data_IF_888647075270
#
_entry.id   IF_888647075270
#
_cell.length_a   1.000
_cell.length_b   1.000
_cell.length_c   1.000
_cell.angle_alpha   90.00
_cell.angle_beta   90.00
_cell.angle_gamma   90.00
#
_symmetry.space_group_name_H-M   'P 1'
#
loop_
_entity.id
_entity.type
_entity.pdbx_description
1 polymer ?
#
# COMPACT_ATOMS: atom_id res chain seq x y z
N UNK A 1 2.56 -27.27 -4.26
CA UNK A 1 4.43 -27.26 -3.51
C UNK A 1 3.84 -26.32 -2.13
N UNK A 2 4.12 -26.84 -1.04
CA UNK A 2 4.36 -25.75 0.18
C UNK A 2 4.87 -24.32 0.14
N UNK A 3 5.49 -23.81 0.04
CA UNK A 3 6.25 -22.93 0.36
C UNK A 3 6.50 -22.20 1.73
N UNK A 4 7.90 -22.88 2.13
CA UNK A 4 8.16 -22.69 3.89
C UNK A 4 9.23 -22.01 4.30
N UNK A 5 9.74 -21.20 3.09
CA UNK A 5 11.05 -20.40 3.16
C UNK A 5 10.91 -19.72 2.52
N UNK A 6 11.72 -17.93 3.17
CA UNK A 6 12.07 -16.84 1.96
C UNK A 6 12.18 -17.10 0.73
N UNK A 7 13.46 -17.91 1.01
CA UNK A 7 14.69 -18.08 -0.28
C UNK A 7 13.13 -18.92 -1.18
N UNK A 8 12.25 -20.05 -0.95
CA UNK A 8 11.38 -20.67 -1.56
C UNK A 8 10.60 -19.29 -2.22
N UNK A 9 10.13 -18.40 -1.26
CA UNK A 9 9.24 -17.30 -1.64
C UNK A 9 9.77 -16.50 -2.90
N UNK A 10 11.10 -15.99 -2.65
CA UNK A 10 11.87 -15.24 -3.28
C UNK A 10 12.01 -15.91 -5.19
N UNK A 11 12.60 -17.47 -5.05
CA UNK A 11 11.84 -18.08 -6.19
C UNK A 11 11.08 -17.87 -6.76
N UNK A 12 10.14 -18.37 -6.39
CA UNK A 12 8.59 -18.27 -7.02
C UNK A 12 8.48 -16.30 -7.31
N UNK A 13 8.35 -15.77 -6.88
CA UNK A 13 8.04 -14.25 -7.02
C UNK A 13 9.24 -14.19 -8.18
N UNK A 14 10.42 -14.71 -8.11
CA UNK A 14 11.25 -14.54 -9.39
C UNK A 14 10.40 -15.05 -10.83
N UNK A 15 10.72 -16.13 -10.87
CA UNK A 15 9.71 -17.10 -11.68
C UNK A 15 8.62 -16.31 -12.29
N UNK A 16 7.45 -15.70 -11.51
CA UNK A 16 6.41 -15.06 -11.70
C UNK A 16 6.65 -13.76 -12.63
N UNK A 17 7.72 -13.13 -12.16
CA UNK A 17 8.07 -12.05 -12.71
C UNK A 17 8.44 -12.11 -14.14
N UNK A 18 9.72 -13.11 -14.60
CA UNK A 18 10.23 -13.23 -15.33
C UNK A 18 9.44 -14.00 -16.41
N UNK A 19 8.44 -14.49 -16.39
CA UNK A 19 7.04 -15.20 -17.01
C UNK A 19 6.21 -14.49 -17.46
N UNK A 20 6.01 -13.23 -16.23
CA UNK A 20 4.99 -12.34 -16.71
C UNK A 20 5.33 -10.64 -17.44
N UNK A 21 6.25 -10.59 -16.54
CA UNK A 21 7.00 -9.05 -17.29
C UNK A 21 7.98 -8.79 -18.22
N UNK A 22 8.42 -10.01 -18.47
CA UNK A 22 9.95 -10.28 -18.66
C UNK A 22 10.94 -9.08 -18.59
N UNK A 23 11.19 -9.40 -17.35
CA UNK A 23 12.01 -8.43 -16.33
C UNK A 23 13.31 -9.81 -16.34
N UNK A 24 14.39 -8.35 -16.02
CA UNK A 24 16.42 -9.53 -15.89
C UNK A 24 16.36 -9.03 -14.79
N UNK A 25 16.19 -10.37 -13.62
CA UNK A 25 16.76 -9.84 -12.53
C UNK A 25 18.33 -9.87 -12.23
N UNK A 26 18.82 -8.71 -11.62
CA UNK A 26 20.16 -8.46 -11.47
C UNK A 26 20.42 -8.01 -9.99
N UNK A 27 19.46 -8.72 -9.11
CA UNK A 27 19.84 -8.87 -8.00
C UNK A 27 18.97 -9.97 -7.22
N UNK A 28 19.37 -10.68 -6.11
CA UNK A 28 18.34 -11.68 -5.13
C UNK A 28 19.43 -11.57 -4.26
N UNK A 29 18.84 -11.23 -2.90
CA UNK A 29 18.85 -11.81 -1.40
C UNK A 29 17.93 -12.03 -0.86
N UNK A 30 18.11 -12.57 0.36
CA UNK A 30 17.26 -13.18 1.55
C UNK A 30 17.78 -11.69 2.82
N UNK A 31 16.48 -11.22 3.43
CA UNK A 31 16.92 -9.74 4.19
C UNK A 31 17.54 -11.10 5.28
N UNK A 32 16.48 -11.74 5.91
CA UNK A 32 15.68 -12.38 7.35
C UNK A 32 15.02 -13.33 7.04
N UNK A 33 14.47 -14.24 7.84
CA UNK A 33 13.41 -14.93 7.99
C UNK A 33 12.19 -15.15 7.97
N UNK A 34 11.41 -13.37 7.09
CA UNK A 34 10.44 -12.75 6.85
C UNK A 34 10.40 -12.55 5.50
N UNK A 35 11.80 -11.48 5.40
CA UNK A 35 11.74 -10.36 4.33
C UNK A 35 12.60 -10.79 3.05
N UNK A 36 12.33 -10.85 1.65
CA UNK A 36 14.03 -11.58 0.94
C UNK A 36 13.51 -10.12 -0.46
N UNK A 37 15.09 -9.51 -0.99
CA UNK A 37 14.70 -8.64 -1.86
C UNK A 37 14.90 -9.26 -3.26
N UNK A 38 14.45 -8.63 -3.88
CA UNK A 38 14.96 -9.11 -5.59
C UNK A 38 14.57 -7.63 -6.28
N UNK A 39 15.95 -7.35 -7.33
CA UNK A 39 15.55 -6.40 -8.02
C UNK A 39 15.72 -6.66 -9.36
N UNK A 40 15.48 -6.42 -10.11
CA UNK A 40 15.19 -6.43 -11.57
C UNK A 40 16.12 -5.03 -12.49
N UNK A 41 16.12 -4.88 -13.36
CA UNK A 41 16.42 -3.99 -14.77
C UNK A 41 14.82 -2.83 -14.70
N UNK A 42 13.83 -3.53 -14.34
CA UNK A 42 12.60 -2.10 -13.65
C UNK A 42 12.29 -1.87 -12.30
N UNK A 43 12.52 -2.85 -11.44
CA UNK A 43 11.67 -2.47 -10.41
C UNK A 43 12.31 -3.54 -9.08
N UNK A 44 12.26 -2.77 -8.02
CA UNK A 44 12.71 -3.45 -6.86
C UNK A 44 11.54 -4.28 -6.25
N UNK A 45 11.61 -5.38 -5.75
CA UNK A 45 10.07 -5.96 -4.91
C UNK A 45 11.08 -6.43 -3.29
N UNK A 46 10.50 -5.87 -2.66
CA UNK A 46 10.61 -6.68 -1.11
C UNK A 46 9.55 -7.79 -1.22
N UNK A 47 10.26 -9.08 -1.16
CA UNK A 47 9.10 -10.48 -0.75
C UNK A 47 8.80 -10.67 0.91
N UNK A 48 7.57 -10.77 1.31
CA UNK A 48 6.94 -11.33 2.49
C UNK A 48 6.33 -12.70 2.41
N UNK A 49 7.08 -13.55 2.73
CA UNK A 49 6.86 -15.02 3.27
C UNK A 49 5.54 -14.85 4.57
N UNK A 50 4.61 -14.72 4.00
CA UNK A 50 3.23 -15.02 5.08
C UNK A 50 2.88 -16.32 5.58
N UNK A 51 2.92 -16.46 6.88
CA UNK A 51 2.39 -17.90 7.48
C UNK A 51 1.65 -17.77 8.47
N UNK A 52 0.70 -19.30 9.07
CA UNK A 52 -0.48 -18.96 9.29
C UNK A 52 -0.80 -18.11 10.36
N UNK A 53 0.14 -17.52 11.39
CA UNK A 53 0.33 -16.23 12.51
C UNK A 53 0.36 -15.07 11.93
N UNK A 54 0.47 -14.79 10.53
CA UNK A 54 0.43 -13.88 10.18
C UNK A 54 -0.58 -13.09 9.84
N UNK A 55 -1.59 -14.30 9.49
CA UNK A 55 -2.89 -13.84 9.55
C UNK A 55 -3.94 -13.31 10.57
N UNK A 56 -4.75 -12.72 10.51
CA UNK A 56 -5.29 -12.07 11.57
C UNK A 56 -6.92 -11.91 11.47
N UNK A 57 -8.12 -12.08 13.08
CA UNK A 57 -9.68 -11.66 12.75
C UNK A 57 -9.47 -10.27 12.90
N UNK A 58 -9.05 -9.18 11.15
CA UNK A 58 -9.49 -8.33 11.00
C UNK A 58 -10.74 -7.55 11.64
N UNK A 59 -11.85 -8.34 11.60
CA UNK A 59 -12.97 -8.10 12.29
C UNK A 59 -13.33 -8.08 13.61
N UNK A 60 -12.22 -9.09 14.61
CA UNK A 60 -12.16 -8.81 15.83
C UNK A 60 -11.55 -7.17 16.30
N UNK A 61 -10.68 -7.06 15.30
CA UNK A 61 -10.07 -5.91 15.44
C UNK A 61 -10.71 -4.46 15.24
N UNK A 62 -11.12 -4.44 14.23
CA UNK A 62 -11.64 -3.33 13.70
C UNK A 62 -12.94 -3.63 13.12
N UNK A 63 -14.15 -3.87 14.03
CA UNK A 63 -15.63 -4.71 13.49
C UNK A 63 -16.59 -3.72 12.84
N UNK A 64 -16.27 -2.41 13.33
CA UNK A 64 -17.36 -1.60 12.40
C UNK A 64 -16.35 -1.15 10.82
N UNK A 65 -15.13 -1.24 10.65
CA UNK A 65 -14.24 -1.14 9.50
C UNK A 65 -14.58 -2.64 8.10
N UNK A 66 -14.50 -3.64 8.99
CA UNK A 66 -14.85 -5.13 8.67
C UNK A 66 -16.25 -5.18 8.23
N UNK A 67 -17.28 -4.81 8.76
CA UNK A 67 -18.75 -4.26 8.45
C UNK A 67 -18.81 -4.11 7.03
N UNK A 68 -18.36 -2.53 7.10
CA UNK A 68 -18.32 -1.52 5.69
C UNK A 68 -18.15 -2.46 4.49
N UNK A 69 -16.93 -3.39 4.56
CA UNK A 69 -16.00 -3.62 3.37
C UNK A 69 -16.54 -5.22 3.23
N UNK A 70 -17.99 -5.82 4.16
CA UNK A 70 -18.08 -7.21 4.10
C UNK A 70 -17.03 -8.33 4.43
N UNK A 71 -15.62 -7.93 4.71
CA UNK A 71 -14.61 -8.57 5.17
C UNK A 71 -13.63 -8.83 6.07
N UNK A 72 -13.38 -9.70 6.92
CA UNK A 72 -12.88 -9.85 8.16
C UNK A 72 -10.90 -10.59 7.99
N UNK A 73 -10.71 -11.08 7.11
CA UNK A 73 -9.59 -11.96 6.74
C UNK A 73 -8.29 -10.28 6.79
N UNK A 74 -7.62 -10.59 7.74
CA UNK A 74 -6.55 -9.45 7.88
C UNK A 74 -4.71 -10.02 7.73
N UNK A 75 -4.19 -9.58 7.61
CA UNK A 75 -2.80 -9.54 7.44
C UNK A 75 -1.95 -8.21 8.75
N UNK A 76 -1.29 -8.78 9.51
CA UNK A 76 -0.66 -8.40 10.44
C UNK A 76 0.94 -8.23 9.99
N UNK A 77 1.27 -6.81 10.24
CA UNK A 77 2.99 -6.37 9.60
C UNK A 77 3.65 -5.32 10.75
N UNK A 78 4.81 -5.94 11.13
CA UNK A 78 5.71 -5.36 11.28
C UNK A 78 6.32 -4.34 10.73
N UNK A 79 5.71 -3.24 11.72
CA UNK A 79 5.86 -1.78 11.01
C UNK A 79 7.48 -1.67 10.88
N UNK A 80 8.51 -1.70 11.82
CA UNK A 80 9.70 -1.94 11.63
C UNK A 80 10.58 -2.78 11.25
N UNK A 81 9.97 -3.88 11.26
CA UNK A 81 10.54 -4.66 9.70
C UNK A 81 10.54 -4.17 8.35
N UNK A 82 8.70 -3.79 8.28
CA UNK A 82 8.76 -3.44 7.12
C UNK A 82 9.65 -1.93 6.43
N UNK A 83 9.92 -1.09 7.70
CA UNK A 83 10.97 0.44 7.16
C UNK A 83 12.30 -0.15 6.98
N UNK A 84 12.68 -1.59 7.59
CA UNK A 84 13.88 -2.05 7.46
C UNK A 84 14.24 -2.71 6.18
N UNK A 85 13.26 -3.22 5.86
CA UNK A 85 13.27 -3.73 3.87
C UNK A 85 13.23 -2.73 3.54
N UNK A 86 12.77 -1.78 3.75
CA UNK A 86 12.35 -0.55 2.74
C UNK A 86 13.63 0.20 2.64
N UNK A 87 14.44 0.25 3.96
CA UNK A 87 15.57 1.21 3.62
C UNK A 87 16.99 0.11 3.46
N UNK A 88 16.85 -1.48 3.14
CA UNK A 88 17.48 -1.99 2.69
C UNK A 88 17.49 -1.71 1.29
N UNK A 89 16.37 -1.08 0.39
CA UNK A 89 16.66 -1.02 -1.19
C UNK A 89 17.42 -0.27 -1.46
N UNK A 90 17.45 0.64 -0.45
CA UNK A 90 18.73 2.43 -0.94
C UNK A 90 20.01 1.18 -1.19
N UNK A 91 20.15 0.61 -0.63
CA UNK A 91 21.79 -0.41 -1.08
C UNK A 91 21.78 -1.10 -2.57
N UNK A 92 20.42 -0.68 -3.16
CA UNK A 92 20.58 -1.81 -4.21
C UNK A 92 20.98 -0.61 -5.49
N UNK A 93 21.38 -1.34 -6.90
CA UNK A 93 21.61 -0.74 -8.02
C UNK A 93 20.04 0.10 -8.22
N UNK A 94 20.64 1.58 -8.45
CA UNK A 94 18.95 2.02 -8.94
C UNK A 94 19.53 1.99 -10.54
N UNK A 95 18.41 1.45 -10.87
CA UNK A 95 17.63 1.64 -13.05
C UNK A 95 16.87 2.15 -12.92
N UNK A 96 17.20 3.71 -13.28
CA UNK A 96 16.22 4.84 -13.43
C UNK A 96 15.09 4.95 -12.44
N UNK A 97 13.89 5.51 -12.45
CA UNK A 97 12.73 5.48 -11.85
C UNK A 97 11.98 3.95 -11.49
N UNK A 98 13.04 3.22 -10.48
CA UNK A 98 12.73 2.10 -9.91
C UNK A 98 11.61 1.87 -8.63
N UNK A 99 10.45 1.58 -9.26
CA UNK A 99 9.46 1.57 -8.20
C UNK A 99 9.78 0.59 -7.25
N UNK A 100 9.09 0.32 -6.17
CA UNK A 100 9.26 -0.11 -5.11
C UNK A 100 7.65 -1.43 -4.66
N UNK A 101 7.72 -2.25 -5.04
CA UNK A 101 6.30 -3.31 -4.78
C UNK A 101 6.86 -4.01 -3.33
N UNK A 102 5.79 -4.62 -2.61
CA UNK A 102 5.71 -4.95 -1.69
C UNK A 102 4.81 -6.88 -2.37
N UNK A 103 5.58 -7.75 -2.18
CA UNK A 103 4.88 -8.87 -2.40
C UNK A 103 5.00 -10.06 -1.49
N UNK A 104 3.52 -10.39 -1.02
CA UNK A 104 3.06 -11.11 -0.20
C UNK A 104 3.02 -12.26 -0.64
N UNK A 105 3.70 -13.63 0.39
CA UNK A 105 3.70 -15.07 -0.64
C UNK A 105 3.27 -15.78 0.53
N UNK A 106 2.01 -16.40 0.05
CA UNK A 106 1.40 -17.49 1.67
C UNK A 106 2.07 -18.84 0.95
N UNK A 107 2.12 -19.85 1.94
CA UNK A 107 2.85 -21.04 2.30
C UNK A 107 1.92 -21.97 0.70
N UNK A 108 0.88 -21.13 0.58
CA UNK A 108 0.13 -22.13 -0.73
C UNK A 108 -0.07 -21.74 -1.97
N UNK A 109 1.35 -20.82 -1.93
CA UNK A 109 1.60 -19.93 -3.64
C UNK A 109 0.38 -19.09 -3.75
N UNK A 110 -0.37 -18.39 -2.76
CA UNK A 110 -0.64 -16.91 -3.33
C UNK A 110 -0.08 -15.85 -3.04
N UNK A 111 0.07 -15.36 -4.24
CA UNK A 111 0.61 -13.81 -4.06
C UNK A 111 -0.01 -12.71 -4.56
N UNK A 112 0.51 -11.68 -3.31
CA UNK A 112 -0.80 -10.62 -2.78
C UNK A 112 0.31 -9.16 -3.32
N UNK A 113 0.27 -8.41 -3.88
CA UNK A 113 1.04 -7.07 -4.20
C UNK A 113 0.55 -6.22 -3.17
N UNK A 114 1.43 -4.55 -3.25
CA UNK A 114 0.80 -3.46 -2.84
C UNK A 114 1.86 -2.80 -2.84
N UNK A 115 2.11 -1.73 -3.18
CA UNK A 115 3.10 -0.41 -3.22
C UNK A 115 3.28 -0.35 -1.51
N UNK A 116 4.31 -0.36 -1.07
CA UNK A 116 4.87 -0.64 0.31
C UNK A 116 4.55 1.17 0.96
N UNK A 117 4.90 2.27 0.51
CA UNK A 117 4.66 3.57 1.02
C UNK A 117 2.92 3.55 0.74
N UNK A 118 2.37 2.91 0.12
CA UNK A 118 0.55 3.20 -0.57
C UNK A 118 -0.28 2.43 0.74
N UNK A 119 0.77 1.19 0.95
CA UNK A 119 0.16 0.25 2.21
C UNK A 119 0.68 1.44 3.92
N UNK A 120 1.41 1.70 3.81
CA UNK A 120 1.66 2.01 5.04
C UNK A 120 0.88 3.76 5.54
N UNK A 121 0.85 4.13 3.99
CA UNK A 121 0.16 5.65 4.54
C UNK A 121 -1.61 5.54 4.20
N UNK A 122 -2.20 4.19 3.50
CA UNK A 122 -3.49 3.80 3.98
C UNK A 122 -3.42 3.26 5.57
N UNK A 123 -2.84 2.54 6.24
CA UNK A 123 -2.62 1.82 7.33
C UNK A 123 -2.63 2.85 8.60
N UNK A 124 -1.85 4.11 8.01
CA UNK A 124 -1.52 5.19 8.79
C UNK A 124 -2.63 6.08 9.20
N UNK A 125 -3.42 6.70 7.61
CA UNK A 125 -4.12 7.35 7.43
C UNK A 125 -5.89 6.85 8.38
N UNK A 126 -5.58 5.38 7.93
CA UNK A 126 -7.30 4.81 8.60
C UNK A 126 -6.93 4.79 9.61
N UNK A 127 -5.86 4.72 10.46
CA UNK A 127 -5.34 3.94 12.13
C UNK A 127 -5.36 2.89 11.92
N UNK A 128 -5.09 2.02 11.42
CA UNK A 128 -5.29 0.34 11.16
C UNK A 128 -3.81 -0.14 12.02
N UNK A 129 -3.71 0.49 13.11
CA UNK A 129 -1.96 -0.08 14.03
C UNK A 129 -2.82 -0.57 15.28
N UNK A 130 -1.99 -1.52 15.61
CA UNK A 130 -1.86 -2.35 16.75
C UNK A 130 -0.56 -2.40 17.56
N UNK A 131 -0.79 -3.53 19.06
CA UNK A 131 -0.12 -3.58 19.56
C UNK A 131 0.32 -2.23 20.37
N UNK A 132 0.83 -2.94 21.63
CA UNK A 132 2.23 -1.96 22.69
C UNK A 132 2.76 -0.75 21.29
N UNK A 133 2.88 0.05 21.13
CA UNK A 133 3.54 1.35 20.89
C UNK A 133 2.92 1.47 19.09
N UNK A 134 1.43 0.87 18.78
CA UNK A 134 1.22 1.19 17.21
C UNK A 134 2.21 0.39 17.00
N UNK A 135 3.38 -1.26 17.13
CA UNK A 135 4.24 -1.82 16.54
C UNK A 135 3.96 -2.15 15.18
N UNK A 136 2.87 -2.78 15.27
CA UNK A 136 2.20 -3.29 13.34
C UNK A 136 1.00 -2.86 13.06
N UNK A 137 1.06 -2.90 11.96
CA UNK A 137 0.13 -2.44 10.64
C UNK A 137 -0.80 -4.15 11.20
N UNK A 138 -2.34 -3.88 10.63
CA UNK A 138 -3.30 -4.90 10.76
C UNK A 138 -4.06 -4.10 9.07
N UNK A 139 -4.53 -4.78 8.17
CA UNK A 139 -5.14 -4.68 7.44
C UNK A 139 -5.43 -5.84 6.93
N UNK A 140 -6.86 -5.31 6.15
CA UNK A 140 -7.70 -6.58 5.33
C UNK A 140 -6.92 -6.93 4.19
N UNK A 141 -6.85 -8.12 3.52
CA UNK A 141 -6.63 -8.55 2.64
C UNK A 141 -6.73 -8.41 1.22
N UNK A 142 -7.99 -7.85 1.12
CA UNK A 142 -8.98 -7.47 0.14
C UNK A 142 -8.41 -6.15 -0.49
N UNK A 143 -7.35 -5.22 -0.06
CA UNK A 143 -6.74 -4.54 -0.58
C UNK A 143 -5.27 -4.40 -1.16
N UNK A 144 -5.24 -5.89 -0.98
CA UNK A 144 -4.27 -6.19 -1.62
C UNK A 144 -4.32 -6.93 -3.28
N UNK A 145 -3.86 -6.15 -4.02
CA UNK A 145 -3.88 -7.02 -5.47
C UNK A 145 -3.21 -8.12 -5.82
N UNK A 146 -4.14 -8.99 -6.48
CA UNK A 146 -3.34 -10.11 -7.15
C UNK A 146 -2.45 -10.20 -7.69
N UNK A 147 -1.23 -10.66 -7.77
CA UNK A 147 0.16 -10.18 -8.63
C UNK A 147 -0.04 -11.26 -9.72
N UNK A 148 0.16 -10.36 -11.12
CA UNK A 148 0.93 -11.10 -12.19
C UNK A 148 -0.51 -12.10 -12.66
N UNK A 149 -1.63 -11.84 -12.79
CA UNK A 149 -2.70 -12.12 -12.92
C UNK A 149 -3.26 -13.14 -12.64
N UNK A 150 -3.27 -13.71 -11.40
CA UNK A 150 -3.57 -14.28 -10.36
C UNK A 150 -4.90 -14.16 -10.36
N UNK A 151 -5.77 -15.10 -10.21
CA UNK A 151 -7.69 -14.19 -9.80
C UNK A 151 -7.37 -14.68 -8.30
N UNK A 152 -8.61 -13.39 -7.98
CA UNK A 152 -8.99 -13.55 -6.41
C UNK A 152 -9.78 -13.99 -6.19
N UNK A 153 -10.09 -14.57 -4.59
CA UNK A 153 -11.01 -16.03 -4.21
C UNK A 153 -12.55 -15.33 -4.63
N UNK A 154 -13.36 -16.14 -5.03
CA UNK A 154 -14.97 -15.68 -5.42
C UNK A 154 -15.38 -14.70 -3.73
N UNK A 155 -14.96 -15.25 -2.98
CA UNK A 155 -15.11 -14.29 -1.52
C UNK A 155 -14.80 -13.25 -2.00
N UNK A 156 -13.68 -12.78 -2.13
CA UNK A 156 -13.02 -11.12 -1.98
C UNK A 156 -13.15 -10.70 -3.13
N UNK A 157 -14.03 -11.29 -4.35
CA UNK A 157 -14.40 -10.53 -5.51
C UNK A 157 -15.82 -9.93 -5.39
N UNK A 158 -16.70 -10.70 -4.26
CA UNK A 158 -18.14 -10.74 -3.67
C UNK A 158 -17.74 -9.38 -2.98
N UNK A 159 -16.95 -9.44 -1.91
CA UNK A 159 -16.80 -8.33 -1.03
C UNK A 159 -16.67 -7.13 -1.62
N UNK A 160 -15.28 -7.48 -2.63
CA UNK A 160 -15.20 -5.86 -3.92
C UNK A 160 -16.28 -5.31 -4.61
N UNK A 161 -17.13 -5.97 -4.59
CA UNK A 161 -18.48 -5.82 -5.62
C UNK A 161 -19.30 -5.57 -4.82
N UNK A 162 -19.83 -5.58 -3.54
CA UNK A 162 -20.30 -4.70 -2.24
C UNK A 162 -19.81 -3.70 -1.65
N UNK A 163 -18.49 -3.45 -1.87
CA UNK A 163 -17.93 -2.53 -1.29
C UNK A 163 -18.15 -0.89 -2.01
N UNK A 164 -17.77 -1.83 -3.50
CA UNK A 164 -17.93 -0.39 -4.61
C UNK A 164 -19.41 -0.12 -4.86
N UNK A 165 -20.55 -1.35 -4.55
CA UNK A 165 -21.80 -0.75 -4.38
C UNK A 165 -22.02 0.39 -3.52
N UNK A 166 -21.81 0.32 -2.16
CA UNK A 166 -22.12 1.00 -1.07
C UNK A 166 -20.88 2.56 -1.13
N UNK A 167 -19.72 2.59 -2.04
CA UNK A 167 -19.40 3.71 -2.41
C UNK A 167 -20.15 4.34 -3.17
N UNK A 168 -20.57 3.60 -3.91
CA UNK A 168 -21.41 4.53 -5.13
C UNK A 168 -22.75 4.74 -4.56
N UNK A 169 -23.07 4.17 -3.80
CA UNK A 169 -24.41 5.04 -3.01
C UNK A 169 -24.52 5.81 -2.24
N UNK A 170 -23.10 6.01 -1.39
CA UNK A 170 -22.76 7.37 -0.33
C UNK A 170 -22.19 8.16 -1.39
N UNK A 171 -21.19 8.27 -2.19
CA UNK A 171 -21.15 9.16 -2.95
C UNK A 171 -22.28 10.26 -3.77
N UNK A 172 -23.22 10.08 -3.42
CA UNK A 172 -24.90 10.53 -4.14
C UNK A 172 -25.41 11.14 -2.81
N UNK A 173 -24.97 11.31 -1.55
CA UNK A 173 -25.65 11.63 -0.30
C UNK A 173 -24.33 12.60 0.22
N UNK A 174 -23.13 12.43 0.19
CA UNK A 174 -21.80 12.78 0.97
C UNK A 174 -21.87 14.39 1.40
N UNK A 175 -21.53 14.72 2.79
CA UNK A 175 -21.43 15.51 3.41
C UNK A 175 -19.81 15.08 4.21
N UNK A 176 -18.70 15.97 4.17
CA UNK A 176 -17.11 15.87 3.94
C UNK A 176 -16.38 15.25 5.15
N UNK A 177 -17.21 14.93 6.48
CA UNK A 177 -17.15 14.84 7.60
C UNK A 177 -16.92 12.98 8.02
N UNK A 178 -17.28 12.07 7.22
CA UNK A 178 -17.15 11.01 7.37
C UNK A 178 -15.94 9.73 7.01
N UNK A 179 -15.13 10.31 7.79
CA UNK A 179 -13.90 8.89 7.95
C UNK A 179 -14.12 6.99 7.47
N UNK A 180 -15.48 6.75 8.03
CA UNK A 180 -16.14 5.79 7.23
C UNK A 180 -15.94 5.55 5.44
N UNK A 181 -17.00 7.16 4.91
CA UNK A 181 -17.02 6.36 3.95
C UNK A 181 -15.77 6.54 2.80
N UNK A 182 -14.49 7.49 2.87
CA UNK A 182 -13.26 7.35 2.87
C UNK A 182 -12.41 6.14 3.39
N UNK A 183 -12.95 5.22 4.08
CA UNK A 183 -12.25 3.75 3.89
C UNK A 183 -13.13 2.68 2.77
N UNK A 184 -14.16 3.39 3.04
CA UNK A 184 -14.67 2.23 1.71
C UNK A 184 -14.09 2.36 0.30
N UNK A 185 -14.44 3.59 -0.06
CA UNK A 185 -13.91 4.13 -1.55
C UNK A 185 -11.70 4.15 -1.64
N UNK A 186 -11.29 3.93 -0.40
CA UNK A 186 -10.31 3.81 -0.36
C UNK A 186 -9.65 1.97 -0.22
N UNK A 187 -10.62 1.51 0.18
CA UNK A 187 -10.68 0.02 -0.27
C UNK A 187 -10.71 -0.29 -1.55
N UNK A 188 -11.95 0.23 -2.36
CA UNK A 188 -12.41 0.19 -3.74
C UNK A 188 -11.16 0.04 -4.46
N UNK A 189 -10.65 1.42 -4.32
CA UNK A 189 -9.40 1.87 -5.38
C UNK A 189 -8.65 1.26 -4.97
N UNK A 190 -7.71 0.20 -3.91
CA UNK A 190 -6.93 -0.32 -3.94
C UNK A 190 -6.90 -2.05 -4.05
N UNK A 191 -8.02 -2.01 -3.82
CA UNK A 191 -8.57 -3.34 -4.26
C UNK A 191 -9.22 -3.26 -6.03
N UNK A 192 -8.83 -2.19 -6.70
CA UNK A 192 -9.11 -2.55 -8.56
C UNK A 192 -7.47 -3.12 -8.83
N UNK A 193 -7.85 -3.93 -10.07
CA UNK A 193 -6.81 -4.85 -10.76
C UNK A 193 -5.51 -3.20 -11.48
N UNK A 194 -6.49 -2.63 -11.91
CA UNK A 194 -6.19 -1.29 -12.89
C UNK A 194 -5.46 0.08 -11.79
N UNK A 195 -5.08 -0.32 -10.62
CA UNK A 195 -4.13 0.43 -9.95
C UNK A 195 -3.23 -0.60 -10.03
N UNK A 196 -2.65 -1.16 -11.21
CA UNK A 196 -0.91 -1.26 -11.96
C UNK A 196 -0.66 -0.03 -10.95
N UNK A 197 0.80 -0.08 -10.44
CA UNK A 197 1.71 0.72 -9.84
C UNK A 197 2.03 1.74 -11.12
N UNK A 198 1.25 2.23 -12.52
CA UNK A 198 1.99 3.35 -13.48
C UNK A 198 2.03 4.06 -12.85
N UNK A 199 2.86 4.52 -12.96
CA UNK A 199 3.44 6.43 -13.89
C UNK A 199 3.24 7.36 -12.88
N UNK A 200 4.07 7.83 -11.99
CA UNK A 200 4.23 9.05 -11.79
C UNK A 200 4.30 9.90 -13.28
N UNK A 201 3.62 10.82 -13.48
CA UNK A 201 4.23 11.83 -14.87
C UNK A 201 4.82 12.85 -14.94
N UNK A 202 5.79 13.55 -15.59
CA UNK A 202 6.50 14.36 -15.33
C UNK A 202 6.46 16.05 -14.97
N UNK A 203 7.36 16.22 -14.37
CA UNK A 203 7.90 17.36 -13.57
C UNK A 203 8.20 18.26 -14.43
N UNK A 204 7.28 19.68 -15.00
CA UNK A 204 8.64 20.84 -15.39
C UNK A 204 9.07 21.54 -14.34
N UNK A 205 10.11 22.06 -14.81
CA UNK A 205 11.22 22.63 -14.00
C UNK A 205 11.58 24.33 -13.56
N UNK A 206 11.49 24.57 -12.33
CA UNK A 206 12.75 25.42 -11.99
C UNK A 206 12.39 26.48 -10.29
N UNK A 207 13.78 26.43 -10.00
CA UNK A 207 14.34 27.38 -9.56
C UNK A 207 14.45 27.57 -7.73
N UNK A 208 14.95 27.56 -7.05
CA UNK A 208 15.50 27.12 -5.86
C UNK A 208 15.36 28.26 -4.83
N UNK A 209 15.98 27.48 -3.10
CA UNK A 209 16.06 28.31 -2.00
C UNK A 209 14.85 27.94 -0.76
N UNK A 210 14.78 28.00 0.13
CA UNK A 210 16.52 27.73 1.29
C UNK A 210 16.12 26.59 3.01
N UNK A 211 16.90 26.02 2.85
CA UNK A 211 17.23 25.37 4.44
C UNK A 211 16.10 25.70 5.11
N UNK A 212 15.63 24.20 5.50
CA UNK A 212 15.10 23.16 7.19
C UNK A 212 15.29 21.89 7.20
N UNK A 213 16.29 20.78 7.62
CA UNK A 213 16.57 19.85 7.56
C UNK A 213 15.92 19.01 6.01
N UNK A 214 16.81 18.53 5.66
CA UNK A 214 16.52 17.52 4.47
C UNK A 214 16.78 15.91 4.47
N UNK A 215 14.85 15.57 4.67
CA UNK A 215 15.02 14.06 4.39
C UNK A 215 15.13 14.46 2.93
N UNK A 216 16.20 14.52 2.05
CA UNK A 216 16.23 14.04 0.65
C UNK A 216 15.20 12.64 -0.42
N UNK A 217 13.99 12.54 0.01
CA UNK A 217 12.84 11.77 -1.15
C UNK A 217 13.11 13.13 -2.32
N UNK A 218 13.94 12.48 -2.78
CA UNK A 218 13.70 12.76 -4.51
C UNK A 218 12.76 11.93 -5.25
N UNK A 219 11.61 12.40 -5.16
CA UNK A 219 10.12 11.68 -5.37
C UNK A 219 9.46 12.52 -4.64
N UNK A 220 9.58 12.87 -3.07
CA UNK A 220 7.80 13.31 -2.10
C UNK A 220 8.06 14.89 -2.18
N UNK A 221 8.76 15.76 -2.78
CA UNK A 221 8.72 17.38 -2.97
C UNK A 221 7.61 17.50 -3.33
N UNK A 222 7.06 16.97 -4.46
CA UNK A 222 5.62 17.02 -5.38
C UNK A 222 4.17 16.93 -4.33
N UNK A 223 4.55 15.64 -4.01
CA UNK A 223 3.49 15.29 -3.08
C UNK A 223 3.25 16.13 -1.62
N UNK A 224 4.72 16.61 -0.76
CA UNK A 224 4.62 17.42 0.38
C UNK A 224 4.06 18.95 -0.34
N UNK A 225 4.33 19.53 -1.57
CA UNK A 225 3.69 20.70 -2.17
C UNK A 225 2.82 20.30 -2.12
N UNK A 226 2.24 19.52 -2.64
CA UNK A 226 0.54 19.48 -3.24
C UNK A 226 -0.46 19.29 -1.73
N UNK A 227 0.19 18.51 -0.38
CA UNK A 227 -0.29 18.20 0.49
C UNK A 227 0.02 19.98 1.26
N UNK A 228 0.88 20.88 1.40
CA UNK A 228 0.87 22.01 1.35
C UNK A 228 -0.11 22.72 0.74
N UNK A 229 -0.36 22.75 -0.68
CA UNK A 229 -1.19 23.53 -0.94
C UNK A 229 -3.06 23.18 -0.49
N UNK A 230 -2.74 22.24 -0.74
CA UNK A 230 -4.26 21.35 0.21
C UNK A 230 -4.34 22.16 1.54
N UNK A 231 -3.16 21.98 2.16
CA UNK A 231 -3.74 22.77 3.74
C UNK A 231 -3.59 24.31 3.61
N UNK A 232 -2.68 24.96 2.99
CA UNK A 232 -3.29 26.22 2.56
C UNK A 232 -4.57 26.52 2.02
N UNK A 233 -5.06 25.81 1.33
CA UNK A 233 -6.13 26.22 0.87
C UNK A 233 -7.25 25.95 1.54
N UNK A 234 -7.19 24.79 2.28
CA UNK A 234 -7.94 24.15 3.45
C UNK A 234 -8.02 25.38 4.31
N UNK A 235 -6.99 26.04 4.45
CA UNK A 235 -7.28 27.11 5.81
C UNK A 235 -7.71 28.39 5.04
N UNK A 236 -7.56 28.42 3.38
CA UNK A 236 -8.51 29.55 3.16
C UNK A 236 -9.33 29.59 2.98
N UNK A 237 -9.88 28.52 2.59
CA UNK A 237 -11.56 27.68 2.78
C UNK A 237 -12.26 27.87 3.74
N UNK A 238 -11.68 27.86 5.49
CA UNK A 238 -11.99 28.16 6.52
C UNK A 238 -11.62 29.60 7.02
N UNK A 239 -10.96 30.21 6.36
CA UNK A 239 -11.30 31.70 6.47
C UNK A 239 -12.16 32.09 6.09
N UNK A 240 -12.76 31.61 4.87
CA UNK A 240 -13.70 32.39 3.71
C UNK A 240 -15.16 31.62 4.88
N UNK A 241 -15.40 30.78 5.07
CA UNK A 241 -16.64 29.91 6.33
C UNK A 241 -16.76 30.83 6.96
N UNK A 242 -16.06 31.22 7.88
CA UNK A 242 -15.65 31.90 9.00
C UNK A 242 -16.13 33.41 8.77
N UNK A 243 -15.71 33.89 7.88
CA UNK A 243 -16.01 35.22 6.95
C UNK A 243 -17.56 35.73 6.43
N UNK A 244 -18.07 34.46 5.59
CA UNK A 244 -19.42 34.16 5.48
C UNK A 244 -20.47 34.04 6.46
N UNK A 245 -20.30 33.04 7.65
CA UNK A 245 -21.01 32.55 8.74
C UNK A 245 -21.09 33.98 9.44
N UNK A 246 -20.30 35.06 9.39
CA UNK A 246 -20.62 36.26 10.24
C UNK A 246 -21.64 37.21 9.94
N UNK A 247 -22.20 37.10 9.03
CA UNK A 247 -22.85 38.32 8.06
C UNK A 247 -24.30 37.43 8.45
#
# INVERSE_FOLDING_TARGET
MKIKTVRGALRAVQRKIVAGHAETVTYSSELDKTYGLLATDKAWYITRLLREDDYVDFGGLFPELAKQIGWTRGVRLARQGLSAAIGATRKLPRHGTASSILVFVDEHGRFLQIGPATLMGFCEYMGLTTGRGNSWYAFPTIILSPVFGSERDTDERAALQRASLISQVNSTEADEDTRKEYFVDAVVQLGQPDNQAVLDSPVSAGVPTTSFDQFDFAGDGAVLSVLSEINRNLTRIRELLEKTSSK
#
